data_IF_256219870488
#
_entry.id   IF_256219870488
#
_cell.length_a   1.000
_cell.length_b   1.000
_cell.length_c   1.000
_cell.angle_alpha   90.00
_cell.angle_beta   90.00
_cell.angle_gamma   90.00
#
_symmetry.space_group_name_H-M   'P 1'
#
loop_
_entity.id
_entity.type
_entity.pdbx_description
1 polymer ?
#
# COMPACT_ATOMS: atom_id res chain seq x y z
N UNK A 1 -3.97 -72.05 -57.39
CA UNK A 1 -5.40 -72.51 -57.50
C UNK A 1 -5.59 -70.98 -57.80
N UNK A 2 -5.29 -69.81 -58.71
CA UNK A 2 -5.83 -69.82 -60.17
C UNK A 2 -7.03 -68.72 -59.33
N UNK A 3 -7.40 -67.97 -60.35
CA UNK A 3 -7.29 -68.07 -62.00
C UNK A 3 -7.60 -65.83 -61.94
N UNK A 4 -6.60 -65.13 -62.87
CA UNK A 4 -6.90 -65.03 -64.09
C UNK A 4 -7.86 -63.58 -64.59
N UNK A 5 -7.95 -63.15 -65.02
CA UNK A 5 -8.37 -62.30 -66.30
C UNK A 5 -8.88 -61.15 -66.26
N UNK A 6 -7.85 -60.75 -67.05
CA UNK A 6 -8.22 -59.14 -68.03
C UNK A 6 -8.85 -59.46 -69.15
N UNK A 7 -9.52 -58.34 -70.55
CA UNK A 7 -9.33 -57.51 -70.14
C UNK A 7 -10.81 -56.83 -71.43
N UNK A 8 -10.95 -55.53 -71.04
CA UNK A 8 -11.21 -55.54 -72.71
C UNK A 8 -11.00 -53.25 -72.87
N UNK A 9 -10.10 -53.37 -73.61
CA UNK A 9 -10.42 -51.93 -74.39
C UNK A 9 -11.38 -51.63 -75.45
N UNK A 10 -11.63 -50.49 -75.15
CA UNK A 10 -12.35 -49.79 -76.48
C UNK A 10 -12.32 -48.37 -76.53
N UNK A 11 -11.52 -47.96 -77.55
CA UNK A 11 -11.49 -46.31 -77.96
C UNK A 11 -12.58 -45.99 -78.64
N UNK A 12 -12.73 -44.69 -78.64
CA UNK A 12 -12.66 -43.41 -79.81
C UNK A 12 -12.90 -42.02 -79.27
N UNK A 13 -12.23 -41.22 -79.81
CA UNK A 13 -12.29 -39.92 -79.88
C UNK A 13 -13.68 -38.93 -80.55
N UNK A 14 -13.68 -38.23 -79.72
CA UNK A 14 -14.25 -36.75 -79.79
C UNK A 14 -13.80 -35.70 -79.78
N UNK A 15 -12.91 -34.85 -80.56
CA UNK A 15 -12.17 -33.49 -80.48
C UNK A 15 -13.28 -32.14 -80.93
N UNK A 16 -13.40 -31.33 -80.15
CA UNK A 16 -13.83 -29.67 -79.97
C UNK A 16 -12.98 -28.96 -79.61
N UNK A 17 -12.88 -27.86 -80.21
CA UNK A 17 -12.04 -27.38 -80.11
C UNK A 17 -12.06 -26.06 -78.92
N UNK A 18 -10.74 -25.29 -78.63
CA UNK A 18 -10.29 -24.24 -77.82
C UNK A 18 -11.22 -22.94 -78.09
N UNK A 19 -12.10 -22.43 -77.45
CA UNK A 19 -11.98 -21.03 -77.26
C UNK A 19 -11.46 -20.09 -76.09
N UNK A 20 -10.66 -19.71 -76.40
CA UNK A 20 -10.44 -18.92 -75.57
C UNK A 20 -10.94 -17.78 -75.34
N UNK A 21 -11.35 -17.45 -74.41
CA UNK A 21 -12.03 -16.01 -73.87
C UNK A 21 -11.00 -15.87 -72.65
N UNK A 22 -10.00 -14.56 -73.27
CA UNK A 22 -9.25 -13.75 -72.29
C UNK A 22 -10.13 -12.57 -71.26
N UNK A 23 -10.54 -12.90 -70.67
CA UNK A 23 -11.32 -11.58 -69.34
C UNK A 23 -10.41 -12.04 -68.05
N UNK A 24 -8.75 -11.11 -68.48
CA UNK A 24 -7.96 -10.80 -67.39
C UNK A 24 -9.02 -9.25 -67.18
N UNK A 25 -9.90 -9.52 -65.64
CA UNK A 25 -10.31 -8.30 -65.59
C UNK A 25 -9.37 -8.10 -63.92
N UNK A 26 -8.33 -7.50 -64.23
CA UNK A 26 -7.48 -7.03 -63.13
C UNK A 26 -8.23 -6.15 -62.50
N UNK A 27 -9.04 -5.87 -61.48
CA UNK A 27 -9.03 -4.95 -60.08
C UNK A 27 -8.14 -4.70 -59.27
N UNK A 28 -7.43 -3.50 -59.70
CA UNK A 28 -6.37 -3.19 -58.70
C UNK A 28 -6.73 -1.99 -57.54
N UNK A 29 -7.96 -2.40 -56.86
CA UNK A 29 -8.83 -1.32 -56.03
C UNK A 29 -9.02 -2.01 -55.16
N UNK A 30 -8.67 -3.09 -54.01
CA UNK A 30 -9.17 -2.63 -52.61
C UNK A 30 -8.71 -3.38 -51.51
N UNK A 31 -7.31 -3.33 -51.56
CA UNK A 31 -6.27 -3.44 -51.12
C UNK A 31 -5.94 -2.79 -49.64
N UNK A 32 -6.10 -1.66 -49.46
CA UNK A 32 -6.28 -1.15 -48.67
C UNK A 32 -6.92 -0.73 -47.58
N UNK A 33 -8.08 -1.01 -47.52
CA UNK A 33 -8.71 -0.60 -46.73
C UNK A 33 -9.19 -1.70 -45.19
N UNK A 34 -8.73 -2.79 -45.89
CA UNK A 34 -9.24 -3.90 -44.96
C UNK A 34 -7.82 -3.80 -43.52
N UNK A 35 -6.51 -3.77 -44.53
CA UNK A 35 -5.81 -3.15 -43.46
C UNK A 35 -5.86 -2.25 -42.32
N UNK A 36 -6.29 -1.19 -42.59
CA UNK A 36 -6.97 0.10 -41.85
C UNK A 36 -7.87 -0.25 -40.40
N UNK A 37 -8.99 -1.14 -40.91
CA UNK A 37 -10.04 -1.58 -40.52
C UNK A 37 -9.49 -2.42 -39.06
N UNK A 38 -8.86 -2.91 -39.47
CA UNK A 38 -8.15 -4.35 -38.85
C UNK A 38 -7.38 -3.36 -37.89
N UNK A 39 -6.73 -2.14 -37.47
CA UNK A 39 -5.29 -2.02 -36.78
C UNK A 39 -6.29 -1.11 -35.79
N UNK A 40 -7.35 -0.51 -36.63
CA UNK A 40 -8.38 0.31 -35.76
C UNK A 40 -8.88 -0.75 -34.10
N UNK A 41 -9.30 -1.29 -34.82
CA UNK A 41 -10.16 -2.48 -33.79
C UNK A 41 -9.21 -3.07 -33.32
N UNK A 42 -7.97 -3.67 -33.34
CA UNK A 42 -7.20 -3.69 -32.07
C UNK A 42 -6.94 -3.20 -31.47
N UNK A 43 -6.93 -1.64 -31.76
CA UNK A 43 -6.57 -0.50 -31.15
C UNK A 43 -7.39 0.26 -29.94
N UNK A 44 -8.91 0.00 -30.61
CA UNK A 44 -10.30 -0.29 -29.80
C UNK A 44 -9.85 -1.27 -28.65
N UNK A 45 -9.72 -2.71 -28.88
CA UNK A 45 -9.70 -3.93 -28.24
C UNK A 45 -8.80 -3.15 -26.72
N UNK A 46 -7.42 -3.05 -27.41
CA UNK A 46 -5.91 -2.52 -26.25
C UNK A 46 -7.04 -1.47 -25.24
N UNK A 47 -7.32 -0.53 -26.07
CA UNK A 47 -7.82 0.48 -24.98
C UNK A 47 -9.39 0.03 -24.17
N UNK A 48 -9.81 -0.42 -24.69
CA UNK A 48 -10.95 -1.28 -23.58
C UNK A 48 -10.28 -1.91 -22.44
N UNK A 49 -9.38 -2.93 -23.35
CA UNK A 49 -8.47 -3.69 -22.05
C UNK A 49 -7.99 -2.72 -20.61
N UNK A 50 -7.06 -2.23 -21.04
CA UNK A 50 -6.58 -0.82 -20.14
C UNK A 50 -7.25 -0.01 -19.83
N UNK A 51 -8.66 0.44 -20.29
CA UNK A 51 -9.76 1.08 -19.61
C UNK A 51 -10.17 0.00 -18.43
N UNK A 52 -10.54 -1.03 -18.87
CA UNK A 52 -11.19 -2.30 -17.73
C UNK A 52 -10.13 -2.49 -16.63
N UNK A 53 -8.48 -2.28 -17.69
CA UNK A 53 -7.95 -2.74 -15.80
C UNK A 53 -7.74 -1.59 -14.81
N UNK A 54 -7.54 -0.69 -15.48
CA UNK A 54 -7.47 1.30 -14.44
C UNK A 54 -9.04 0.74 -13.87
N UNK A 55 -10.27 0.70 -14.40
CA UNK A 55 -11.35 0.58 -13.87
C UNK A 55 -11.37 -0.82 -12.37
N UNK A 56 -10.69 -1.60 -12.91
CA UNK A 56 -10.69 -3.00 -11.52
C UNK A 56 -9.65 -2.41 -10.89
N UNK A 57 -8.73 -1.70 -10.73
CA UNK A 57 -7.48 -1.37 -9.94
C UNK A 57 -8.22 -0.39 -9.18
N UNK A 58 -9.15 0.97 -10.36
CA UNK A 58 -9.54 1.68 -9.33
C UNK A 58 -10.84 1.39 -8.06
N UNK A 59 -11.10 -0.08 -8.71
CA UNK A 59 -12.00 -0.12 -7.77
C UNK A 59 -11.26 -0.91 -6.42
N UNK A 60 -10.92 -2.05 -6.60
CA UNK A 60 -9.59 -2.50 -5.68
C UNK A 60 -8.85 -1.39 -4.26
N UNK A 61 -8.33 -0.18 -5.06
CA UNK A 61 -7.99 1.00 -4.48
C UNK A 61 -9.01 1.65 -3.56
N UNK A 62 -9.56 1.46 -3.61
CA UNK A 62 -11.08 2.55 -3.30
C UNK A 62 -11.79 1.54 -1.97
N UNK A 63 -12.03 0.04 -2.00
CA UNK A 63 -12.55 -0.43 -1.23
C UNK A 63 -11.94 -1.94 -0.38
N UNK A 64 -10.42 -2.14 -0.93
CA UNK A 64 -9.71 -3.03 -0.68
C UNK A 64 -8.35 -2.78 -0.05
N UNK A 65 -7.94 -2.69 -0.80
CA UNK A 65 -5.96 -2.44 -0.78
C UNK A 65 -5.91 -1.14 -1.11
N UNK A 66 -4.51 -0.82 -0.33
CA UNK A 66 -3.69 0.75 -1.20
C UNK A 66 -2.45 0.44 -0.73
N UNK A 67 -1.30 0.75 -1.62
CA UNK A 67 -0.25 0.65 -1.31
C UNK A 67 0.10 1.85 -0.90
N UNK A 68 1.48 2.01 -0.37
CA UNK A 68 2.01 3.13 0.71
C UNK A 68 3.54 2.87 0.71
N UNK A 69 4.17 3.87 0.46
CA UNK A 69 5.86 3.82 0.53
C UNK A 69 6.13 4.71 2.21
N UNK A 70 6.95 4.35 2.97
CA UNK A 70 7.10 4.99 4.36
C UNK A 70 8.20 5.79 3.91
N UNK A 71 8.46 7.50 4.21
CA UNK A 71 9.45 8.29 3.39
C UNK A 71 10.07 8.89 4.83
N UNK A 72 9.68 8.46 6.14
CA UNK A 72 10.22 8.68 7.89
C UNK A 72 10.25 7.34 8.51
N UNK A 73 11.53 7.91 9.51
CA UNK A 73 12.09 6.96 10.21
C UNK A 73 11.24 7.05 11.60
N UNK A 74 10.08 7.52 11.76
CA UNK A 74 8.86 7.35 13.06
C UNK A 74 8.90 6.27 13.49
N UNK A 75 8.67 5.17 12.47
CA UNK A 75 8.13 3.97 12.84
C UNK A 75 9.06 2.55 13.22
N UNK A 76 10.22 3.29 12.67
CA UNK A 76 11.55 2.58 13.41
C UNK A 76 11.53 1.30 14.49
N UNK A 77 11.90 0.41 14.49
CA UNK A 77 12.72 -0.20 13.47
C UNK A 77 11.74 -1.22 13.03
N UNK A 78 10.16 -0.86 13.33
CA UNK A 78 9.20 -1.90 12.80
C UNK A 78 8.47 -1.35 11.28
N UNK A 79 8.86 -0.41 10.91
CA UNK A 79 8.64 0.12 9.48
C UNK A 79 9.80 1.05 9.14
N UNK A 80 10.55 0.96 8.44
CA UNK A 80 12.16 1.44 7.68
C UNK A 80 11.75 2.59 6.60
N UNK A 81 12.39 3.54 6.75
CA UNK A 81 12.42 4.45 5.15
C UNK A 81 12.59 3.65 4.07
N UNK A 82 11.61 3.41 2.75
CA UNK A 82 11.78 2.79 1.51
C UNK A 82 10.98 1.41 1.57
N UNK A 83 10.39 1.07 2.77
CA UNK A 83 9.32 0.08 3.14
C UNK A 83 7.75 0.45 2.14
N UNK A 84 7.53 -0.67 1.42
CA UNK A 84 6.30 -0.54 0.74
C UNK A 84 5.45 -1.61 1.00
N UNK A 85 4.34 -1.19 2.02
CA UNK A 85 3.23 -1.38 2.55
C UNK A 85 2.05 -1.81 2.04
N UNK A 86 1.56 -2.49 2.53
CA UNK A 86 -0.16 -2.76 2.01
C UNK A 86 -0.89 -2.29 3.04
N UNK A 87 -2.04 -1.21 2.93
CA UNK A 87 -2.84 -0.97 3.73
C UNK A 87 -4.55 -1.52 3.56
N UNK A 88 -5.22 -2.34 4.33
CA UNK A 88 -6.41 -2.76 3.91
C UNK A 88 -7.41 -1.89 4.73
N UNK A 89 -8.02 -0.84 3.70
CA UNK A 89 -9.23 0.00 4.06
C UNK A 89 -10.47 -0.50 4.51
N UNK A 90 -11.11 -1.81 4.28
CA UNK A 90 -11.89 -2.61 4.75
C UNK A 90 -11.59 -2.50 6.64
N UNK A 91 -10.97 -2.65 7.06
CA UNK A 91 -10.41 -2.48 8.50
C UNK A 91 -11.48 -2.09 9.52
N UNK A 92 -11.54 -0.88 8.79
CA UNK A 92 -12.50 0.12 10.04
C UNK A 92 -13.42 0.79 8.99
N UNK A 93 -14.12 0.20 7.97
CA UNK A 93 -15.08 0.51 7.56
C UNK A 93 -14.44 1.75 6.03
N UNK A 94 -15.66 2.63 5.72
CA UNK A 94 -15.20 3.70 4.79
C UNK A 94 -15.17 4.90 5.19
N UNK A 95 -14.70 5.70 4.97
CA UNK A 95 -14.52 7.71 4.86
C UNK A 95 -14.42 7.91 3.78
N UNK A 96 -14.99 9.58 3.92
CA UNK A 96 -14.30 10.41 2.52
C UNK A 96 -12.83 9.87 2.30
N UNK A 97 -11.94 9.78 3.12
CA UNK A 97 -10.85 9.60 3.04
C UNK A 97 -10.14 8.34 2.03
N UNK A 98 -11.19 7.23 2.21
CA UNK A 98 -11.34 6.12 1.65
C UNK A 98 -11.25 6.27 -0.21
N UNK A 99 -11.62 7.30 -0.48
CA UNK A 99 -11.88 7.70 -1.92
C UNK A 99 -10.50 8.85 -2.52
N UNK A 100 -9.98 8.24 -3.56
CA UNK A 100 -8.92 9.14 -4.00
C UNK A 100 -9.48 10.74 -3.71
N UNK A 101 -8.73 11.67 -3.67
CA UNK A 101 -8.62 13.38 -3.22
C UNK A 101 -9.45 13.77 -2.25
N UNK A 102 -10.20 12.73 -1.45
CA UNK A 102 -10.90 12.97 -0.45
C UNK A 102 -12.25 13.54 -0.75
N UNK A 103 -12.90 13.56 -2.01
CA UNK A 103 -14.01 14.35 -1.92
C UNK A 103 -15.31 14.61 -0.75
N UNK A 104 -15.77 15.62 -0.52
CA UNK A 104 -16.67 15.56 0.44
C UNK A 104 -18.49 14.85 0.27
N UNK A 105 -18.35 13.80 -0.37
CA UNK A 105 -19.34 12.72 -0.76
C UNK A 105 -20.10 12.58 0.68
N UNK A 106 -19.78 12.71 1.72
CA UNK A 106 -20.55 12.09 3.18
C UNK A 106 -19.59 12.33 4.26
N UNK A 107 -20.41 12.65 5.54
CA UNK A 107 -19.74 12.62 6.37
C UNK A 107 -19.54 11.75 7.50
N UNK A 108 -18.45 11.16 8.44
CA UNK A 108 -18.39 10.04 9.18
C UNK A 108 -18.12 8.79 8.36
N UNK A 109 -18.11 7.50 9.08
CA UNK A 109 -17.73 5.87 8.48
C UNK A 109 -19.17 5.30 8.63
N UNK A 110 -19.01 4.56 6.90
CA UNK A 110 -19.98 3.44 6.69
C UNK A 110 -18.93 2.11 7.03
N UNK A 111 -19.84 1.50 7.69
CA UNK A 111 -19.30 -0.24 8.46
C UNK A 111 -18.24 0.00 9.23
N UNK A 112 -18.08 0.61 10.25
CA UNK A 112 -17.55 1.14 11.50
C UNK A 112 -17.09 0.06 11.87
N UNK A 113 -15.78 -0.19 11.66
CA UNK A 113 -15.38 -1.27 13.08
C UNK A 113 -14.30 -0.73 13.83
N UNK A 114 -14.13 -0.16 15.00
CA UNK A 114 -13.30 -0.03 15.99
C UNK A 114 -11.82 -0.87 15.52
N UNK A 115 -10.88 0.14 15.73
CA UNK A 115 -9.50 -0.19 15.49
C UNK A 115 -9.04 -0.73 17.04
N UNK A 116 -8.32 -1.53 16.99
CA UNK A 116 -7.66 -2.27 18.20
C UNK A 116 -6.21 -2.01 18.54
N UNK A 117 -5.79 -1.41 20.13
CA UNK A 117 -5.15 -0.90 20.62
C UNK A 117 -3.63 -1.36 20.29
N UNK A 118 -2.69 -0.91 19.50
CA UNK A 118 -1.53 -1.41 19.02
C UNK A 118 -1.67 -1.93 17.27
N UNK A 119 -3.00 -1.44 16.68
CA UNK A 119 -2.60 -1.56 15.35
C UNK A 119 -1.72 -0.30 14.68
N UNK A 120 -1.14 -0.82 13.16
CA UNK A 120 -0.51 0.44 12.79
C UNK A 120 -1.39 0.72 11.83
N UNK A 121 -1.37 2.15 11.65
CA UNK A 121 -2.85 2.86 11.10
C UNK A 121 -1.83 3.79 10.48
N UNK A 122 -2.72 4.05 9.18
CA UNK A 122 -2.78 5.24 7.73
C UNK A 122 -3.98 6.01 8.51
N UNK A 123 -3.63 7.16 8.80
CA UNK A 123 -4.41 8.30 8.67
C UNK A 123 -4.10 9.41 8.23
N UNK A 124 -5.16 10.56 7.88
CA UNK A 124 -5.23 11.80 6.82
C UNK A 124 -4.72 12.71 8.59
N UNK A 125 -3.76 13.36 8.39
CA UNK A 125 -3.05 14.44 9.34
C UNK A 125 -4.50 15.59 9.74
N UNK A 126 -4.79 15.83 10.77
CA UNK A 126 -6.34 16.23 11.26
C UNK A 126 -5.90 18.06 10.78
N UNK A 127 -4.37 18.43 10.85
CA UNK A 127 -4.24 19.69 9.86
C UNK A 127 -5.09 20.22 9.12
N UNK A 128 -4.24 19.40 8.00
CA UNK A 128 -4.31 19.62 6.74
C UNK A 128 -5.98 18.61 6.19
N UNK A 129 -6.04 17.48 6.43
CA UNK A 129 -6.57 16.70 5.69
C UNK A 129 -6.65 16.09 4.69
N UNK A 130 -4.96 16.20 4.21
CA UNK A 130 -4.21 15.50 2.97
C UNK A 130 -3.48 14.84 3.20
N UNK A 131 -2.65 15.50 4.08
CA UNK A 131 -1.32 14.55 3.92
C UNK A 131 -0.93 12.91 5.11
N UNK A 132 -0.73 12.13 4.34
CA UNK A 132 -0.93 10.92 4.96
C UNK A 132 0.01 10.38 5.91
N UNK A 133 -0.14 10.03 7.20
CA UNK A 133 0.74 9.37 8.14
C UNK A 133 0.66 8.39 8.77
N UNK A 134 1.78 7.97 9.69
CA UNK A 134 1.40 6.40 9.60
C UNK A 134 1.76 6.13 10.84
N UNK A 135 1.06 5.21 12.21
CA UNK A 135 1.73 5.76 13.70
C UNK A 135 0.85 4.42 13.89
N UNK A 136 1.31 4.20 15.25
CA UNK A 136 0.66 2.91 15.84
C UNK A 136 -0.25 3.80 17.21
N UNK A 137 -1.21 3.08 17.29
CA UNK A 137 -2.63 3.24 18.06
C UNK A 137 -2.23 2.92 19.21
N UNK A 138 -2.11 4.20 20.48
CA UNK A 138 -2.04 3.90 21.50
C UNK A 138 -2.72 3.95 22.68
N UNK A 139 -4.16 4.97 22.45
CA UNK A 139 -5.27 5.80 23.15
C UNK A 139 -6.55 5.33 22.05
N UNK A 140 -7.37 4.85 23.36
CA UNK A 140 -8.73 4.47 22.76
C UNK A 140 -9.77 5.43 23.15
N UNK A 141 -10.77 6.15 22.57
CA UNK A 141 -11.73 7.36 23.00
C UNK A 141 -11.84 6.33 24.65
N UNK A 142 -11.66 7.89 25.10
CA UNK A 142 -11.63 7.78 26.49
C UNK A 142 -10.56 7.35 27.53
N UNK A 143 -9.68 6.94 26.87
CA UNK A 143 -8.31 6.64 27.38
C UNK A 143 -7.56 7.87 27.97
N UNK A 144 -7.08 7.74 29.01
CA UNK A 144 -5.92 8.78 29.64
C UNK A 144 -4.07 8.24 29.46
N UNK A 145 -3.93 8.87 28.79
CA UNK A 145 -2.27 8.69 28.14
C UNK A 145 -1.36 9.46 28.77
N UNK A 146 -0.34 9.06 29.78
CA UNK A 146 0.49 10.03 29.98
C UNK A 146 2.44 9.14 29.93
N UNK A 147 3.24 9.84 29.76
CA UNK A 147 4.36 9.95 29.30
C UNK A 147 5.17 9.77 30.62
N UNK A 148 5.98 9.14 31.11
CA UNK A 148 6.96 9.48 32.27
C UNK A 148 8.42 8.92 32.28
N UNK A 149 9.22 9.77 32.04
CA UNK A 149 10.18 9.28 31.54
C UNK A 149 10.71 8.51 30.50
N UNK A 150 10.05 8.63 29.51
CA UNK A 150 10.04 7.68 28.35
C UNK A 150 8.85 6.77 28.46
N UNK A 151 8.52 6.27 29.50
CA UNK A 151 7.22 5.22 29.39
C UNK A 151 5.99 5.75 29.06
N UNK A 152 5.39 4.94 28.63
CA UNK A 152 3.80 5.02 28.09
C UNK A 152 3.19 4.41 29.52
N UNK A 153 1.85 5.04 30.23
CA UNK A 153 0.92 4.46 30.57
C UNK A 153 -0.60 5.02 30.34
N UNK A 154 -1.17 3.85 30.15
CA UNK A 154 -2.77 4.14 29.57
C UNK A 154 -3.26 3.55 31.07
N UNK A 155 -4.74 4.62 31.18
CA UNK A 155 -5.77 4.26 32.32
C UNK A 155 -4.81 4.28 33.98
N UNK A 156 -3.48 5.10 34.30
CA UNK A 156 -2.69 4.45 34.95
C UNK A 156 -2.06 3.39 35.25
N UNK A 157 -1.90 1.91 34.17
CA UNK A 157 -1.42 1.32 34.12
C UNK A 157 0.10 1.84 33.05
N UNK A 158 1.08 1.51 33.37
CA UNK A 158 2.07 1.62 32.69
C UNK A 158 2.59 0.25 31.71
N UNK A 159 2.31 0.46 30.51
CA UNK A 159 2.88 -0.69 29.75
C UNK A 159 4.26 -1.15 29.99
N UNK A 160 4.40 -2.11 30.13
CA UNK A 160 5.48 -3.21 30.26
C UNK A 160 6.64 -2.83 29.03
N UNK A 161 8.52 -2.27 29.44
CA UNK A 161 9.05 -2.36 29.06
C UNK A 161 10.43 -2.63 29.05
N UNK A 162 10.72 -3.40 28.20
CA UNK A 162 12.21 -4.02 28.25
C UNK A 162 13.13 -3.78 27.37
N UNK A 163 14.49 -3.76 27.76
CA UNK A 163 15.45 -3.20 27.25
C UNK A 163 16.09 -4.56 25.87
N UNK A 164 15.86 -4.36 24.88
CA UNK A 164 16.08 -5.26 24.05
C UNK A 164 17.48 -5.32 23.09
N UNK A 165 18.23 -4.64 23.57
CA UNK A 165 19.60 -4.11 23.10
C UNK A 165 19.85 -2.32 22.14
N UNK A 166 20.79 -2.23 21.73
CA UNK A 166 21.25 -1.00 21.09
C UNK A 166 20.35 -0.98 19.93
N UNK A 167 19.67 -0.15 19.42
CA UNK A 167 18.89 0.04 17.91
C UNK A 167 20.10 1.08 17.07
N UNK A 168 19.77 0.95 15.75
CA UNK A 168 20.43 1.52 14.74
C UNK A 168 21.35 2.92 15.10
N UNK A 169 22.18 3.26 15.06
CA UNK A 169 22.81 4.35 15.86
C UNK A 169 22.14 5.85 14.68
N UNK A 170 21.59 5.43 13.53
CA UNK A 170 21.50 6.31 13.00
C UNK A 170 20.11 7.39 13.14
N UNK A 171 19.49 6.99 14.29
CA UNK A 171 17.87 7.53 14.58
C UNK A 171 18.15 8.33 15.51
N UNK A 172 18.86 8.79 16.15
CA UNK A 172 18.90 9.60 17.04
C UNK A 172 19.54 10.87 16.31
N UNK A 173 18.77 11.72 16.47
CA UNK A 173 19.16 13.27 15.71
C UNK A 173 20.49 13.96 16.64
N UNK A 174 20.60 13.81 18.14
CA UNK A 174 21.90 14.44 18.49
C UNK A 174 22.93 13.26 18.95
N UNK A 175 23.02 12.55 18.34
CA UNK A 175 23.99 11.42 18.14
C UNK A 175 23.72 10.49 19.19
N UNK A 176 23.36 10.85 20.41
CA UNK A 176 23.32 9.56 21.32
C UNK A 176 22.70 8.37 20.17
N UNK A 177 22.79 7.06 21.61
CA UNK A 177 22.85 5.96 21.04
C UNK A 177 21.40 5.56 21.48
N UNK A 178 20.98 5.31 20.15
CA UNK A 178 19.74 4.20 20.13
C UNK A 178 19.27 3.16 20.90
N UNK A 179 18.24 2.93 21.75
CA UNK A 179 18.21 1.84 22.25
C UNK A 179 16.59 1.11 22.51
N UNK A 180 16.85 0.20 22.10
CA UNK A 180 15.76 -0.68 21.10
C UNK A 180 14.72 -1.10 22.94
N UNK A 181 13.39 -1.61 22.80
CA UNK A 181 12.92 -1.84 23.78
C UNK A 181 12.20 -2.45 23.56
N UNK A 182 11.33 -3.26 24.12
CA UNK A 182 10.23 -4.42 23.62
C UNK A 182 8.81 -3.97 24.42
N UNK A 183 8.38 -3.34 23.81
CA UNK A 183 7.11 -2.84 24.74
C UNK A 183 5.85 -3.80 24.55
N UNK A 184 4.81 -4.41 25.50
CA UNK A 184 3.71 -5.17 26.01
C UNK A 184 2.49 -4.02 26.38
N UNK A 185 1.90 -3.52 25.27
CA UNK A 185 0.27 -3.39 25.68
C UNK A 185 -0.57 -4.05 26.13
N UNK A 186 -1.64 -3.38 26.84
CA UNK A 186 -2.96 -3.75 28.27
C UNK A 186 -3.60 -5.17 27.41
N UNK A 187 -3.54 -5.05 25.81
CA UNK A 187 -3.98 -6.56 25.33
C UNK A 187 -3.30 -7.76 24.71
N UNK A 188 -2.02 -7.60 25.55
CA UNK A 188 -0.78 -8.21 25.20
C UNK A 188 -0.04 -7.85 24.26
N UNK A 189 0.00 -7.20 23.24
CA UNK A 189 0.65 -7.46 22.04
C UNK A 189 1.69 -6.48 22.62
N UNK A 190 2.73 -7.40 21.85
CA UNK A 190 4.06 -6.72 21.95
C UNK A 190 4.60 -5.90 20.79
N UNK A 191 5.69 -5.01 20.83
CA UNK A 191 6.30 -4.63 19.44
C UNK A 191 7.01 -4.09 19.92
N UNK A 192 8.59 -3.92 19.17
CA UNK A 192 9.57 -3.30 19.24
C UNK A 192 9.85 -1.36 18.90
N UNK A 193 10.23 -0.58 20.24
CA UNK A 193 9.94 0.90 20.11
C UNK A 193 11.63 1.19 20.49
N UNK A 194 11.95 2.05 19.68
CA UNK A 194 13.26 3.09 19.58
C UNK A 194 13.29 4.12 20.85
N UNK A 195 14.26 4.61 21.38
CA UNK A 195 13.86 5.83 22.60
C UNK A 195 16.02 5.94 22.42
N UNK A 196 15.90 7.52 22.31
CA UNK A 196 17.45 8.18 22.28
C UNK A 196 17.91 8.56 23.65
N UNK A 197 16.93 8.08 25.34
CA UNK A 197 17.13 7.55 26.03
C UNK A 197 16.78 9.43 26.90
N UNK A 198 16.12 9.32 28.11
CA UNK A 198 15.32 9.91 28.84
C UNK A 198 15.44 11.41 28.99
N UNK A 199 15.47 12.35 28.03
CA UNK A 199 15.75 13.58 27.82
C UNK A 199 15.08 13.97 26.42
N UNK A 200 13.96 13.38 26.34
CA UNK A 200 13.39 13.71 25.20
C UNK A 200 11.99 14.80 25.24
N UNK A 201 11.98 15.91 24.20
CA UNK A 201 10.91 16.76 24.78
C UNK A 201 9.60 16.33 24.72
N UNK A 202 9.46 15.16 24.78
CA UNK A 202 7.99 14.68 24.74
C UNK A 202 8.06 13.16 25.82
N UNK A 203 9.10 12.94 26.89
CA UNK A 203 8.83 12.06 27.40
C UNK A 203 8.16 12.28 28.81
N UNK A 204 8.67 13.69 29.40
CA UNK A 204 7.49 13.78 30.37
C UNK A 204 6.32 14.46 30.03
N UNK A 205 5.13 14.44 30.01
CA UNK A 205 3.47 15.01 29.78
C UNK A 205 2.59 15.02 30.44
N UNK A 206 2.13 16.08 30.64
CA UNK A 206 0.85 15.69 31.39
C UNK A 206 0.05 14.54 30.63
N UNK A 207 -1.87 14.68 31.30
CA UNK A 207 -2.26 13.42 30.99
C UNK A 207 -2.77 13.67 29.67
N UNK A 208 -3.37 13.16 29.05
CA UNK A 208 -3.86 13.41 27.68
C UNK A 208 -5.04 12.50 27.75
N UNK A 209 -6.28 13.26 27.73
CA UNK A 209 -7.62 12.57 28.21
C UNK A 209 -7.99 12.26 26.49
N UNK A 210 -7.92 11.03 25.97
CA UNK A 210 -8.91 11.08 24.16
C UNK A 210 -10.30 11.05 24.22
N UNK A 211 -10.39 12.05 23.30
CA UNK A 211 -12.05 12.48 22.91
C UNK A 211 -13.01 11.26 22.76
N UNK A 212 -14.16 11.38 23.19
CA UNK A 212 -14.65 10.59 22.41
C UNK A 212 -14.68 10.90 20.47
N UNK A 213 -14.47 9.85 19.73
CA UNK A 213 -14.92 9.75 18.44
C UNK A 213 -13.21 9.93 18.06
N UNK A 214 -12.06 10.04 18.64
CA UNK A 214 -10.68 9.91 18.48
C UNK A 214 -10.11 9.28 19.23
N UNK A 215 -8.64 9.14 18.56
CA UNK A 215 -7.54 8.08 18.82
C UNK A 215 -6.45 9.06 19.26
N UNK A 216 -5.60 8.41 19.93
CA UNK A 216 -4.44 8.76 20.28
C UNK A 216 -3.00 7.84 19.77
N UNK A 217 -2.35 8.16 18.78
CA UNK A 217 -1.22 7.63 17.98
C UNK A 217 0.38 8.30 18.82
N UNK A 218 1.39 7.34 18.58
CA UNK A 218 2.89 7.29 19.18
C UNK A 218 3.36 6.66 18.12
N UNK A 219 4.59 7.35 17.26
CA UNK A 219 5.71 6.65 16.48
C UNK A 219 6.23 5.40 17.48
N UNK A 220 6.58 4.32 16.71
CA UNK A 220 7.43 3.19 17.77
C UNK A 220 8.95 3.64 17.55
N UNK A 221 9.31 4.68 16.76
CA UNK A 221 10.84 5.28 17.09
C UNK A 221 10.20 6.77 17.76
N UNK A 222 10.26 6.66 19.21
CA UNK A 222 9.76 7.66 20.02
C UNK A 222 10.14 9.21 20.04
N UNK A 223 11.50 9.17 20.67
CA UNK A 223 12.53 10.10 20.51
C UNK A 223 12.17 11.07 18.93
N UNK A 224 12.45 10.08 17.28
CA UNK A 224 11.99 10.96 15.98
C UNK A 224 10.28 10.84 15.36
N UNK A 225 9.27 11.28 15.82
CA UNK A 225 7.92 11.19 15.60
C UNK A 225 7.73 12.66 16.09
N UNK A 226 7.31 12.68 14.94
CA UNK A 226 5.46 13.88 15.43
C UNK A 226 4.47 12.95 15.70
N UNK A 227 3.87 13.33 16.87
CA UNK A 227 2.63 12.60 17.08
C UNK A 227 1.68 12.80 17.72
N UNK A 228 0.74 12.32 18.27
CA UNK A 228 -0.03 12.75 19.47
C UNK A 228 0.17 13.29 20.48
N UNK A 229 1.32 13.36 20.86
CA UNK A 229 1.94 14.16 22.13
C UNK A 229 2.34 15.54 21.95
N UNK A 230 2.45 15.49 20.59
CA UNK A 230 2.80 17.16 19.83
C UNK A 230 1.56 18.09 20.02
N UNK A 231 1.46 19.00 19.71
CA UNK A 231 -0.13 19.69 19.51
C UNK A 231 -0.12 19.85 18.01
N UNK A 232 -1.20 20.04 17.41
CA UNK A 232 -0.82 20.55 16.04
C UNK A 232 -0.56 21.55 15.60
N UNK A 233 -0.62 22.84 16.69
CA UNK A 233 0.20 24.11 16.52
C UNK A 233 1.63 23.85 16.52
N UNK A 234 1.87 23.19 16.65
CA UNK A 234 3.68 22.90 17.18
C UNK A 234 3.85 21.78 15.76
N UNK A 235 3.34 21.66 14.84
CA UNK A 235 3.29 20.78 13.65
C UNK A 235 2.90 19.12 14.14
N UNK A 236 2.04 18.76 15.50
CA UNK A 236 2.40 17.64 15.64
C UNK A 236 0.72 17.20 15.33
N UNK A 237 0.04 15.93 15.65
CA UNK A 237 -0.91 15.11 14.97
C UNK A 237 -2.23 15.55 16.18
N UNK A 238 -1.54 15.67 17.17
CA UNK A 238 -2.62 15.55 18.46
C UNK A 238 -3.81 14.64 18.11
N UNK A 239 -4.59 14.68 18.62
CA UNK A 239 -5.75 13.40 18.27
C UNK A 239 -6.51 13.39 16.99
N UNK A 240 -6.59 12.62 17.09
CA UNK A 240 -6.69 12.12 15.02
C UNK A 240 -8.19 11.46 15.18
N UNK A 241 -9.35 12.47 14.83
CA UNK A 241 -11.06 11.61 14.33
C UNK A 241 -10.86 10.29 13.45
N UNK A 242 -11.97 9.77 14.38
CA UNK A 242 -12.23 8.36 13.69
C UNK A 242 -12.35 8.61 11.86
N UNK A 243 -12.93 9.51 11.68
CA UNK A 243 -13.39 10.26 10.21
C UNK A 243 -11.90 9.70 9.44
N UNK A 244 -10.82 10.26 10.02
CA UNK A 244 -9.33 10.63 9.51
C UNK A 244 -8.59 8.96 9.16
N UNK A 245 -9.01 7.80 9.59
CA UNK A 245 -8.70 6.80 9.84
C UNK A 245 -8.81 6.33 8.04
N UNK A 246 -7.55 6.00 7.56
CA UNK A 246 -7.38 5.50 5.94
C UNK A 246 -7.86 4.01 6.13
N UNK A 247 -6.57 3.38 6.73
CA UNK A 247 -6.71 1.42 7.02
C UNK A 247 -5.68 1.27 7.92
N UNK A 248 -5.41 -0.48 7.46
CA UNK A 248 -4.88 -0.91 8.48
C UNK A 248 -3.37 -1.42 8.05
N UNK A 249 -1.95 -0.94 7.97
CA UNK A 249 -0.86 -1.38 7.66
C UNK A 249 -0.61 -3.14 8.09
N UNK A 250 -1.07 -3.70 6.91
CA UNK A 250 -1.37 -5.47 7.09
C UNK A 250 -0.05 -5.59 6.93
N UNK A 251 1.08 -5.30 5.65
CA UNK A 251 2.08 -6.27 5.43
C UNK A 251 3.10 -5.37 4.88
N UNK A 252 4.59 -5.58 4.87
CA UNK A 252 5.19 -4.84 3.98
C UNK A 252 5.30 -5.82 2.92
N UNK A 253 4.85 -5.18 1.54
CA UNK A 253 4.89 -5.80 0.62
C UNK A 253 6.72 -6.28 -0.26
N UNK A 254 7.25 -4.72 -0.29
CA UNK A 254 8.46 -4.63 -0.56
C UNK A 254 9.41 -3.52 0.50
N UNK A 255 10.52 -3.44 -0.07
CA UNK A 255 11.74 -3.00 0.76
C UNK A 255 12.68 -2.51 0.03
N UNK A 256 13.27 -1.47 0.12
CA UNK A 256 14.42 -0.99 -0.14
C UNK A 256 14.99 0.06 0.04
N UNK A 257 16.18 0.32 0.53
CA UNK A 257 17.17 1.45 0.88
C UNK A 257 17.22 2.82 0.26
N UNK A 258 17.16 4.00 0.69
CA UNK A 258 17.01 5.40 0.30
C UNK A 258 18.03 5.31 -1.01
N UNK A 259 19.06 4.66 -1.42
CA UNK A 259 20.16 4.40 -2.59
C UNK A 259 19.10 4.23 -3.63
N UNK A 260 18.10 3.31 -3.91
CA UNK A 260 17.80 2.59 -4.45
C UNK A 260 17.01 3.88 -5.23
N UNK A 261 17.55 3.98 -6.80
CA UNK A 261 16.66 5.08 -7.83
C UNK A 261 15.93 4.33 -9.01
N UNK A 262 15.00 5.23 -9.64
CA UNK A 262 13.91 4.63 -10.67
C UNK A 262 14.71 4.74 -11.97
N UNK A 263 16.24 5.60 -11.99
CA UNK A 263 16.73 5.72 -13.43
C UNK A 263 17.93 4.85 -13.10
N UNK A 264 18.46 4.11 -12.38
CA UNK A 264 19.54 3.38 -11.88
C UNK A 264 18.92 1.77 -11.33
N UNK A 265 18.14 1.27 -12.42
CA UNK A 265 17.56 -0.19 -12.10
C UNK A 265 18.88 -1.26 -11.75
N UNK A 266 19.72 -1.28 -11.45
CA UNK A 266 20.87 -2.35 -10.53
C UNK A 266 20.90 -2.43 -8.90
N UNK A 267 20.21 -0.45 -8.68
CA UNK A 267 20.16 -0.61 -7.34
C UNK A 267 19.27 -1.21 -7.07
N UNK A 268 18.08 -1.66 -7.49
CA UNK A 268 16.49 -2.67 -7.20
C UNK A 268 17.35 -3.86 -6.71
N UNK A 269 18.14 -3.90 -7.32
CA UNK A 269 18.97 -5.67 -6.73
C UNK A 269 19.85 -5.19 -5.52
N UNK A 270 20.96 -4.50 -5.66
CA UNK A 270 21.74 -4.41 -4.33
C UNK A 270 21.17 -3.39 -3.37
N UNK A 271 20.08 -2.85 -3.27
CA UNK A 271 19.54 -2.22 -2.49
C UNK A 271 18.40 -2.63 -1.95
N UNK A 272 17.91 -3.73 -2.31
CA UNK A 272 17.07 -4.29 -1.90
C UNK A 272 17.00 -5.19 -0.30
N UNK A 273 16.26 -5.11 0.58
CA UNK A 273 16.04 -5.75 2.02
C UNK A 273 15.08 -6.69 1.57
N UNK A 274 15.38 -7.92 1.01
CA UNK A 274 14.65 -9.18 1.12
C UNK A 274 13.97 -9.25 2.64
N UNK A 275 15.12 -9.66 3.15
CA UNK A 275 14.45 -10.02 4.80
C UNK A 275 13.29 -9.49 5.20
N UNK A 276 12.72 -8.54 4.67
CA UNK A 276 11.51 -7.55 4.92
C UNK A 276 10.48 -7.74 4.25
N UNK A 277 10.80 -8.68 2.84
CA UNK A 277 10.13 -8.69 1.94
C UNK A 277 8.46 -9.48 2.59
N UNK A 278 7.53 -9.34 2.29
CA UNK A 278 6.57 -9.92 2.70
C UNK A 278 6.22 -10.23 4.37
N UNK A 279 6.54 -9.58 5.27
CA UNK A 279 6.65 -9.15 6.55
C UNK A 279 5.07 -8.87 7.05
N UNK A 280 4.57 -9.80 7.64
CA UNK A 280 3.71 -8.73 8.39
C UNK A 280 3.29 -7.97 9.27
N UNK A 281 2.79 -7.33 9.71
CA UNK A 281 2.84 -6.06 10.61
C UNK A 281 2.01 -6.49 11.40
N UNK A 282 2.51 -6.68 12.74
CA UNK A 282 2.26 -6.59 14.30
C UNK A 282 1.80 -5.61 15.30
#
# INVERSE_FOLDING_TARGET
>A
MTDAAEPHVETVADARPLSLDTHHDHNPDNGGDDATHGAVDETIEIVKTVVYALLIALVLRIFLFQPFTIPSASMEPNLLKGDYIIVSKYSYGYSKHSIPFSPPLFKGRIFFSAPRRGDIIVFKLPSDNKTDYIKRLIGLPGDRIQVTSGVVSVNGKVLTRLYDGPGDPGTCWNGSTVQRFRETNPIKRTYITYDCGPRGDVDDTGVYVVPAGHYFFMGDNRDNSLDSRVAPESSGVGYVPAENLVGHARIILLSWNDKATLFKPWTWFLDARPSRFFNVLK
#
